data_IF_699347678094
#
_entry.id   IF_699347678094
#
_cell.length_a   1.000
_cell.length_b   1.000
_cell.length_c   1.000
_cell.angle_alpha   90.00
_cell.angle_beta   90.00
_cell.angle_gamma   90.00
#
_symmetry.space_group_name_H-M   'P 1'
#
loop_
_entity.id
_entity.type
_entity.pdbx_description
1 polymer ?
#
# COMPACT_ATOMS: atom_id res chain seq x y z
N UNK A 1 40.38 20.80 64.14
CA UNK A 1 40.62 21.37 63.28
C UNK A 1 39.98 20.10 62.10
N UNK A 2 38.96 20.12 61.40
CA UNK A 2 38.59 18.83 61.07
C UNK A 2 39.49 19.70 59.39
N UNK A 3 39.22 18.32 58.30
CA UNK A 3 39.66 18.44 57.12
C UNK A 3 38.70 18.78 56.16
N UNK A 4 38.54 19.67 55.54
CA UNK A 4 37.67 20.30 54.58
C UNK A 4 37.83 19.22 53.41
N UNK A 5 36.19 18.31 53.46
CA UNK A 5 36.51 17.25 51.66
C UNK A 5 36.14 18.45 50.97
N UNK A 6 37.10 18.66 49.81
CA UNK A 6 36.56 19.03 47.88
C UNK A 6 35.83 17.71 47.78
N UNK A 7 34.64 18.17 47.34
CA UNK A 7 33.73 17.35 46.56
C UNK A 7 33.72 17.63 44.14
N UNK A 8 34.87 16.76 43.95
CA UNK A 8 34.95 16.88 42.56
C UNK A 8 33.67 16.48 42.08
N UNK A 9 33.20 17.78 41.56
CA UNK A 9 31.52 17.32 40.31
C UNK A 9 32.46 16.14 39.57
N UNK A 10 31.68 15.08 38.98
CA UNK A 10 31.94 13.90 37.98
C UNK A 10 31.67 14.77 36.41
N UNK A 11 32.39 14.82 35.48
CA UNK A 11 31.64 15.75 34.34
C UNK A 11 30.71 14.49 33.64
N UNK A 12 29.56 15.08 33.64
CA UNK A 12 28.03 14.47 33.21
C UNK A 12 28.28 14.12 31.47
N UNK A 13 29.26 14.79 30.56
CA UNK A 13 29.66 14.64 29.76
C UNK A 13 29.58 13.22 29.09
N UNK A 14 30.11 12.49 29.72
CA UNK A 14 30.17 10.79 29.49
C UNK A 14 29.10 10.02 29.12
N UNK A 15 27.87 10.49 30.41
CA UNK A 15 26.97 10.04 30.50
C UNK A 15 25.99 10.44 29.24
N UNK A 16 25.93 11.67 29.04
CA UNK A 16 24.81 12.22 27.66
C UNK A 16 25.54 11.83 26.47
N UNK A 17 26.91 11.46 26.14
CA UNK A 17 27.27 11.07 24.80
C UNK A 17 27.10 9.69 25.15
N UNK A 18 27.07 8.71 25.96
CA UNK A 18 27.22 7.40 25.86
C UNK A 18 25.56 7.22 25.49
N UNK A 19 24.56 7.78 26.04
CA UNK A 19 22.63 7.93 26.06
C UNK A 19 22.17 8.13 24.53
N UNK A 20 23.22 9.32 23.87
CA UNK A 20 22.68 9.59 22.39
C UNK A 20 23.45 8.42 21.46
N UNK A 21 24.73 7.58 22.07
CA UNK A 21 25.05 6.91 21.01
C UNK A 21 24.38 5.56 20.78
N UNK A 22 23.35 5.32 21.70
CA UNK A 22 22.70 4.03 21.70
C UNK A 22 21.48 4.72 21.46
N UNK A 23 21.03 5.54 21.90
CA UNK A 23 19.92 6.29 21.27
C UNK A 23 19.12 6.32 20.29
N UNK A 24 20.76 6.77 19.63
CA UNK A 24 20.35 7.55 17.78
C UNK A 24 20.33 6.44 16.50
N UNK A 25 21.25 5.23 16.92
CA UNK A 25 20.72 4.13 16.28
C UNK A 25 19.54 3.87 16.34
N UNK A 26 18.79 3.62 17.95
CA UNK A 26 17.35 2.88 17.61
C UNK A 26 16.56 4.28 16.92
N UNK A 27 16.44 5.24 17.10
CA UNK A 27 16.08 6.35 16.38
C UNK A 27 16.19 6.14 15.27
N UNK A 28 17.04 5.87 14.37
CA UNK A 28 17.67 5.86 13.25
C UNK A 28 16.60 4.80 12.46
N UNK A 29 16.76 3.42 12.89
CA UNK A 29 15.90 2.41 13.18
C UNK A 29 14.62 2.09 13.01
N UNK A 30 13.75 3.12 14.30
CA UNK A 30 12.73 3.56 14.36
C UNK A 30 12.00 4.33 13.18
N UNK A 31 12.99 5.34 12.60
CA UNK A 31 12.53 6.12 11.63
C UNK A 31 12.12 5.16 10.36
N UNK A 32 13.00 4.60 10.00
CA UNK A 32 13.64 3.71 8.59
C UNK A 32 12.17 2.62 8.89
N UNK A 33 11.88 1.83 9.93
CA UNK A 33 10.62 0.96 10.00
C UNK A 33 9.26 2.08 10.21
N UNK A 34 8.98 3.01 10.59
CA UNK A 34 7.89 4.18 10.11
C UNK A 34 7.92 4.45 8.78
N UNK A 35 8.82 4.76 8.09
CA UNK A 35 9.05 4.60 6.51
C UNK A 35 8.52 4.11 5.73
N UNK A 36 8.87 2.78 6.13
CA UNK A 36 8.57 0.93 5.53
C UNK A 36 6.93 0.84 5.90
N UNK A 37 6.94 0.75 7.05
CA UNK A 37 5.05 0.88 7.17
C UNK A 37 4.23 2.27 6.35
N UNK A 38 4.62 3.02 6.62
CA UNK A 38 3.71 4.36 5.98
C UNK A 38 4.23 4.12 4.56
N UNK A 39 5.00 3.71 3.64
CA UNK A 39 5.05 3.08 2.17
C UNK A 39 3.85 2.09 1.65
N UNK A 40 4.23 1.18 2.88
CA UNK A 40 3.71 -0.26 2.73
C UNK A 40 1.80 -0.10 2.81
N UNK A 41 1.67 1.12 3.56
CA UNK A 41 -0.22 1.54 3.84
C UNK A 41 -0.26 2.36 2.44
N UNK A 42 0.64 2.93 2.04
CA UNK A 42 0.35 3.73 0.80
C UNK A 42 -0.23 2.99 -0.48
N UNK A 43 0.92 1.83 -0.10
CA UNK A 43 0.70 1.02 -1.50
C UNK A 43 -0.58 -0.12 -1.48
N UNK A 44 -1.13 -0.30 -0.15
CA UNK A 44 -2.50 -0.70 0.21
C UNK A 44 -3.39 -0.16 -0.21
N UNK A 45 -3.32 0.87 0.20
CA UNK A 45 -4.27 2.10 -0.15
C UNK A 45 -4.76 2.11 -1.33
N UNK A 46 -3.78 2.42 -2.35
CA UNK A 46 -3.52 2.89 -3.55
C UNK A 46 -4.06 1.28 -4.56
N UNK A 47 -3.93 0.39 -3.96
CA UNK A 47 -4.24 -0.71 -4.72
C UNK A 47 -5.86 -1.20 -4.44
N UNK A 48 -6.41 -1.22 -3.13
CA UNK A 48 -7.52 -1.12 -2.60
C UNK A 48 -8.48 -0.03 -3.42
N UNK A 49 -8.03 1.02 -3.72
CA UNK A 49 -9.16 1.80 -4.49
C UNK A 49 -8.74 1.79 -5.86
N UNK A 50 -8.06 0.88 -6.86
CA UNK A 50 -7.54 0.79 -7.88
C UNK A 50 -8.96 -0.37 -7.69
N UNK A 51 -8.59 -1.28 -7.34
CA UNK A 51 -9.68 -2.34 -7.00
C UNK A 51 -10.90 -2.23 -7.13
N UNK A 52 -11.57 -1.40 -6.03
CA UNK A 52 -12.29 -0.48 -5.97
C UNK A 52 -13.01 0.17 -7.19
N UNK A 53 -11.94 1.18 -7.76
CA UNK A 53 -12.41 1.54 -8.75
C UNK A 53 -13.00 0.77 -9.89
N UNK A 54 -12.11 -0.24 -10.16
CA UNK A 54 -12.23 -1.19 -11.26
C UNK A 54 -13.05 -2.28 -11.12
N UNK A 55 -14.06 -2.32 -9.96
CA UNK A 55 -15.17 -3.29 -9.31
C UNK A 55 -16.68 -2.17 -9.88
N UNK A 56 -16.09 -0.98 -9.56
CA UNK A 56 -17.14 -0.37 -10.08
C UNK A 56 -17.82 0.22 -11.73
N UNK A 57 -16.01 0.59 -12.33
CA UNK A 57 -16.54 0.63 -13.68
C UNK A 57 -16.96 -0.95 -14.26
N UNK A 58 -16.58 -1.91 -13.72
CA UNK A 58 -16.94 -3.44 -14.31
C UNK A 58 -18.65 -3.54 -14.14
N UNK A 59 -19.41 -3.12 -12.40
CA UNK A 59 -20.49 -3.22 -12.54
C UNK A 59 -21.38 -2.11 -13.30
N UNK A 60 -20.72 -1.46 -13.92
CA UNK A 60 -21.20 -0.20 -14.77
C UNK A 60 -21.78 -0.50 -16.52
N UNK A 61 -20.50 -1.27 -16.66
CA UNK A 61 -20.64 -1.84 -18.06
C UNK A 61 -21.81 -2.10 -18.69
N UNK A 62 -22.07 -2.30 -19.95
CA UNK A 62 -22.77 -2.30 -20.78
C UNK A 62 -23.28 -3.72 -21.00
N UNK A 63 -22.17 -4.92 -20.41
CA UNK A 63 -22.62 -6.12 -20.81
C UNK A 63 -20.55 -6.50 -20.32
N UNK A 64 -21.00 -8.22 -20.07
CA UNK A 64 -19.97 -9.23 -19.57
C UNK A 64 -18.92 -9.43 -20.39
N UNK A 65 -19.17 -8.61 -21.57
CA UNK A 65 -17.78 -8.40 -22.84
C UNK A 65 -17.34 -7.15 -22.69
N UNK A 66 -17.29 -6.36 -21.99
CA UNK A 66 -17.47 -4.75 -21.86
C UNK A 66 -16.92 -4.60 -20.51
N UNK A 67 -16.84 -5.70 -19.06
CA UNK A 67 -16.62 -5.44 -18.06
C UNK A 67 -15.32 -5.61 -17.63
N UNK A 68 -14.51 -6.52 -18.45
CA UNK A 68 -13.06 -6.20 -18.35
C UNK A 68 -11.87 -5.19 -18.81
N UNK A 69 -12.74 -4.76 -20.01
CA UNK A 69 -12.18 -3.78 -20.66
C UNK A 69 -11.99 -2.47 -19.83
N UNK A 70 -13.76 -2.13 -18.90
CA UNK A 70 -14.07 -0.76 -18.42
C UNK A 70 -13.18 -0.57 -16.94
N UNK A 71 -13.10 -2.26 -16.32
CA UNK A 71 -12.62 -2.40 -15.16
C UNK A 71 -10.67 -2.29 -15.18
N UNK A 72 -10.35 -2.60 -16.27
CA UNK A 72 -8.80 -2.38 -16.86
C UNK A 72 -8.63 -0.83 -16.73
N UNK A 73 -9.33 -0.45 -17.83
CA UNK A 73 -9.14 1.35 -18.39
C UNK A 73 -9.55 1.78 -16.74
N UNK A 74 -9.99 1.43 -15.89
CA UNK A 74 -10.27 2.10 -14.68
C UNK A 74 -9.09 1.82 -13.80
N UNK A 75 -8.63 0.96 -13.27
CA UNK A 75 -7.28 0.82 -12.76
C UNK A 75 -6.39 1.10 -13.10
N UNK A 76 -5.82 1.34 -14.42
CA UNK A 76 -4.84 2.24 -15.62
C UNK A 76 -4.95 3.53 -15.12
N UNK A 77 -6.52 4.01 -15.12
CA UNK A 77 -6.58 5.83 -14.51
C UNK A 77 -5.96 5.80 -13.20
N UNK A 78 -6.59 4.80 -12.52
CA UNK A 78 -5.83 4.87 -11.14
C UNK A 78 -4.53 4.75 -10.40
N UNK A 79 -4.36 4.00 -11.18
CA UNK A 79 -2.63 3.73 -11.01
C UNK A 79 -1.69 4.09 -11.59
N UNK A 80 -2.26 4.99 -12.91
CA UNK A 80 -0.89 6.09 -13.88
C UNK A 80 0.00 6.74 -13.53
N UNK A 81 -0.56 7.41 -12.43
CA UNK A 81 0.96 7.94 -11.45
C UNK A 81 1.64 6.97 -10.75
N UNK A 82 1.62 5.96 -10.49
CA UNK A 82 2.50 5.15 -9.58
C UNK A 82 3.80 4.39 -10.65
N UNK A 83 4.68 3.91 -9.74
CA UNK A 83 5.84 3.20 -11.03
C UNK A 83 5.77 1.94 -10.44
N UNK A 84 4.51 1.72 -10.43
CA UNK A 84 4.43 -0.16 -10.37
C UNK A 84 3.71 -0.75 -11.43
N UNK A 85 3.80 -1.86 -12.14
CA UNK A 85 3.47 -2.71 -12.97
C UNK A 85 2.22 -3.49 -12.52
N UNK A 86 0.69 -2.87 -12.65
CA UNK A 86 -0.04 -3.73 -12.19
C UNK A 86 -0.96 -4.44 -13.20
N UNK A 87 -1.29 -5.60 -12.93
CA UNK A 87 -2.14 -7.08 -13.91
C UNK A 87 -3.64 -6.62 -13.06
N UNK A 88 -4.60 -6.84 -13.89
CA UNK A 88 -5.70 -7.18 -13.31
C UNK A 88 -7.02 -7.82 -14.12
N UNK A 89 -7.22 -8.74 -13.18
CA UNK A 89 -8.28 -9.79 -13.42
C UNK A 89 -9.32 -9.52 -13.00
N UNK A 90 -10.49 -9.91 -14.09
CA UNK A 90 -11.59 -9.55 -14.00
C UNK A 90 -12.60 -10.84 -13.67
N UNK A 91 -13.22 -11.32 -12.47
CA UNK A 91 -13.81 -12.45 -12.07
C UNK A 91 -15.31 -12.35 -11.60
N UNK A 92 -15.89 -11.85 -13.01
CA UNK A 92 -17.43 -11.55 -13.22
C UNK A 92 -18.61 -13.28 -12.67
N UNK A 93 -18.47 -13.05 -11.67
CA UNK A 93 -19.70 -14.36 -11.21
C UNK A 93 -20.77 -14.07 -11.71
N UNK A 94 -21.85 -15.04 -11.67
CA UNK A 94 -23.31 -15.01 -12.87
C UNK A 94 -23.47 -13.61 -13.52
N UNK A 95 -22.90 -13.29 -14.62
CA UNK A 95 -23.44 -11.83 -14.97
C UNK A 95 -24.37 -11.68 -15.89
N UNK A 96 -25.20 -12.09 -14.79
CA UNK A 96 -26.71 -11.72 -15.10
C UNK A 96 -28.08 -11.58 -13.88
N UNK A 97 -28.77 -11.17 -13.97
CA UNK A 97 -29.69 -10.27 -12.89
C UNK A 97 -29.31 -10.64 -11.90
N UNK A 98 -28.84 -9.97 -10.43
CA UNK A 98 -28.65 -10.49 -9.23
C UNK A 98 -27.38 -11.10 -8.99
N UNK A 99 -26.20 -11.18 -9.78
CA UNK A 99 -25.16 -11.28 -10.26
C UNK A 99 -24.21 -9.95 -9.41
N UNK A 100 -22.53 -10.46 -8.83
CA UNK A 100 -21.85 -9.54 -8.61
C UNK A 100 -20.58 -9.56 -9.53
N UNK A 101 -19.89 -8.93 -9.75
CA UNK A 101 -18.29 -8.87 -10.17
C UNK A 101 -17.40 -8.50 -9.07
N UNK A 102 -16.00 -9.80 -9.06
CA UNK A 102 -14.97 -9.35 -8.69
C UNK A 102 -13.96 -8.59 -9.29
N UNK A 103 -13.67 -8.04 -8.97
CA UNK A 103 -12.41 -7.14 -9.73
C UNK A 103 -10.87 -7.53 -9.06
N UNK A 104 -9.96 -8.20 -9.24
CA UNK A 104 -8.85 -8.40 -8.14
C UNK A 104 -7.42 -7.80 -9.54
N UNK A 105 -6.73 -6.64 -8.82
CA UNK A 105 -5.69 -6.22 -8.77
C UNK A 105 -4.11 -6.40 -8.11
N UNK A 106 -3.14 -7.12 -8.70
CA UNK A 106 -1.73 -7.37 -8.75
C UNK A 106 -0.70 -6.45 -8.59
N UNK A 107 -0.03 -5.71 -8.04
CA UNK A 107 0.85 -5.13 -8.65
C UNK A 107 1.82 -5.14 -7.70
N UNK A 108 3.04 -5.31 -9.01
CA UNK A 108 4.61 -5.68 -8.91
C UNK A 108 5.31 -4.31 -8.12
N UNK A 109 5.50 -3.94 -6.57
CA UNK A 109 6.20 -3.25 -5.96
C UNK A 109 7.72 -3.26 -6.10
N UNK A 110 8.27 -2.31 -6.79
CA UNK A 110 10.11 -2.80 -6.71
C UNK A 110 10.78 -2.43 -5.04
N UNK A 111 11.17 -3.29 -4.52
CA UNK A 111 12.12 -3.27 -3.21
C UNK A 111 13.05 -2.35 -3.22
N UNK A 112 13.34 -1.52 -4.64
CA UNK A 112 14.35 -0.82 -4.70
C UNK A 112 14.58 0.06 -4.11
N UNK A 113 13.52 0.60 -3.31
CA UNK A 113 13.49 1.64 -2.41
C UNK A 113 14.09 1.40 -1.36
N UNK A 114 13.90 0.28 -0.80
CA UNK A 114 14.21 -0.06 0.55
C UNK A 114 15.55 -0.29 0.45
N UNK A 115 16.47 0.14 -0.56
CA UNK A 115 18.23 -0.16 -0.48
C UNK A 115 18.54 -1.59 -0.08
N UNK A 116 17.97 -2.67 -0.33
CA UNK A 116 17.84 -4.19 -0.67
C UNK A 116 18.61 -4.39 -2.34
N UNK A 117 19.76 -4.55 -2.35
CA UNK A 117 20.40 -4.85 -4.12
C UNK A 117 19.79 -6.07 -4.50
N UNK A 118 18.62 -6.66 -4.56
CA UNK A 118 18.19 -7.97 -5.48
C UNK A 118 16.97 -7.19 -5.68
N UNK A 119 16.82 -7.55 -7.04
CA UNK A 119 15.63 -7.24 -8.01
C UNK A 119 14.34 -8.15 -7.70
N UNK A 120 13.96 -8.32 -6.35
CA UNK A 120 12.66 -8.74 -4.99
C UNK A 120 11.56 -7.80 -5.82
N UNK A 121 11.08 -7.83 -6.63
CA UNK A 121 9.51 -7.64 -6.81
C UNK A 121 8.74 -7.98 -5.53
N UNK A 122 8.20 -7.73 -4.84
CA UNK A 122 6.94 -8.16 -4.17
C UNK A 122 5.90 -7.93 -5.01
N UNK A 123 4.81 -9.06 -5.34
CA UNK A 123 3.31 -8.87 -5.67
C UNK A 123 2.74 -8.60 -4.37
N UNK A 124 1.74 -7.54 -4.66
CA UNK A 124 0.84 -7.24 -3.69
C UNK A 124 -0.55 -7.39 -4.41
N UNK A 125 -1.36 -8.03 -3.82
CA UNK A 125 -2.69 -8.34 -4.39
C UNK A 125 -3.67 -7.60 -3.33
N UNK A 126 -5.11 -6.92 -4.20
CA UNK A 126 -6.28 -6.79 -3.97
C UNK A 126 -7.61 -7.25 -4.28
N UNK A 127 -8.36 -7.18 -3.83
CA UNK A 127 -9.76 -7.51 -4.59
C UNK A 127 -10.51 -6.78 -3.75
N UNK A 128 -11.76 -6.36 -4.84
CA UNK A 128 -12.93 -5.41 -4.68
C UNK A 128 -14.39 -6.14 -5.24
N UNK A 129 -15.23 -7.04 -4.27
CA UNK A 129 -16.52 -7.24 -5.07
C UNK A 129 -17.33 -6.16 -4.83
N UNK A 130 -17.94 -5.81 -6.13
CA UNK A 130 -19.76 -5.06 -6.14
C UNK A 130 -20.55 -5.36 -6.67
N UNK A 131 -21.74 -5.44 -6.43
CA UNK A 131 -23.12 -6.06 -6.95
C UNK A 131 -23.55 -5.44 -8.17
N UNK A 132 -24.12 -6.18 -8.99
CA UNK A 132 -24.39 -5.65 -10.20
C UNK A 132 -26.09 -5.03 -10.60
N UNK A 133 -26.17 -3.57 -10.47
CA UNK A 133 -27.70 -3.05 -10.17
C UNK A 133 -28.57 -3.22 -11.29
N UNK A 134 -29.60 -4.15 -11.04
CA UNK A 134 -30.51 -5.38 -12.25
C UNK A 134 -31.07 -4.10 -13.18
N UNK A 135 -31.45 -2.82 -12.47
CA UNK A 135 -31.89 -2.34 -12.76
C UNK A 135 -32.20 -1.30 -14.53
N UNK A 136 -30.52 -1.00 -14.70
CA UNK A 136 -29.82 -0.54 -15.48
C UNK A 136 -29.33 -1.48 -16.46
N UNK A 137 -29.29 -2.77 -16.40
CA UNK A 137 -28.61 -3.86 -17.29
C UNK A 137 -30.05 -3.89 -18.52
N UNK A 138 -31.07 -3.77 -18.28
CA UNK A 138 -31.99 -3.81 -19.08
C UNK A 138 -32.33 -2.32 -19.94
N UNK A 139 -31.44 -2.19 -20.68
CA UNK A 139 -31.70 -1.23 -21.81
C UNK A 139 -31.04 -1.33 -22.81
N UNK A 140 -32.17 -2.27 -23.98
CA UNK A 140 -31.93 -1.91 -25.19
C UNK A 140 -30.95 -3.33 -25.62
#
# INVERSE_FOLDING_TARGET
MNPCRTHTPVPDRGAVSVEVTIAAPFMILLAMFLIFCGRAASAAIDINAAAAAGARAAADATGPAAAPTAAQDAVTATTSGTAWNCTTSTEAGALWRGGQVTVTVTCLVPLTDLGIPIGASRAVAASSTEPIDTFRAGGS
#
